data_IF_128641517872
#
_entry.id   IF_128641517872
#
_cell.length_a   1.000
_cell.length_b   1.000
_cell.length_c   1.000
_cell.angle_alpha   90.00
_cell.angle_beta   90.00
_cell.angle_gamma   90.00
#
_symmetry.space_group_name_H-M   'P 1'
#
loop_
_entity.id
_entity.type
_entity.pdbx_description
1 polymer ?
#
# COMPACT_ATOMS: atom_id res chain seq x y z
N UNK A 1 -10.27 4.16 11.90
CA UNK A 1 -8.51 3.74 11.62
C UNK A 1 -7.85 4.02 10.69
N UNK A 2 -8.79 3.89 9.63
CA UNK A 2 -8.60 4.01 7.94
C UNK A 2 -7.68 5.50 7.51
N UNK A 3 -8.57 6.06 8.55
CA UNK A 3 -8.24 7.61 8.14
C UNK A 3 -7.05 8.31 8.83
N UNK A 4 -6.78 7.98 10.38
CA UNK A 4 -5.90 7.44 11.16
C UNK A 4 -4.84 7.66 10.11
N UNK A 5 -4.32 6.28 9.38
CA UNK A 5 -3.68 5.40 8.45
C UNK A 5 -3.23 6.74 7.46
N UNK A 6 -3.93 7.20 6.75
CA UNK A 6 -4.05 7.67 5.76
C UNK A 6 -3.45 9.40 5.94
N UNK A 7 -4.06 9.97 7.22
CA UNK A 7 -3.35 11.10 7.89
C UNK A 7 -1.43 10.74 8.57
N UNK A 8 -1.62 9.90 9.11
CA UNK A 8 -0.10 9.44 9.32
C UNK A 8 0.67 9.68 8.27
N UNK A 9 0.27 8.62 7.21
CA UNK A 9 1.18 8.30 5.99
C UNK A 9 1.44 9.66 5.53
N UNK A 10 0.44 10.49 5.09
CA UNK A 10 0.87 11.87 4.11
C UNK A 10 2.03 12.40 5.27
N UNK A 11 1.89 12.91 6.85
CA UNK A 11 2.72 13.24 6.97
C UNK A 11 4.09 12.78 7.20
N UNK A 12 4.02 11.63 7.23
CA UNK A 12 5.57 10.69 6.72
C UNK A 12 6.10 11.30 6.10
N UNK A 13 5.08 11.23 4.31
CA UNK A 13 5.67 11.64 3.18
C UNK A 13 6.53 13.09 3.14
N UNK A 14 5.73 14.00 3.90
CA UNK A 14 6.28 15.15 4.02
C UNK A 14 7.78 15.11 4.96
N UNK A 15 7.88 14.70 6.10
CA UNK A 15 8.93 14.38 6.96
C UNK A 15 10.40 13.72 6.29
N UNK A 16 9.84 12.43 5.56
CA UNK A 16 10.60 11.39 5.26
C UNK A 16 10.88 11.11 3.37
N UNK A 17 11.85 11.81 3.20
CA UNK A 17 12.31 11.43 1.50
C UNK A 17 12.32 10.19 1.17
N UNK A 18 12.33 9.36 1.90
CA UNK A 18 12.35 7.90 1.24
C UNK A 18 11.43 7.05 1.18
N UNK A 19 10.31 7.75 1.92
CA UNK A 19 8.71 7.21 2.46
C UNK A 19 8.14 7.43 0.85
N UNK A 20 7.63 6.13 0.61
CA UNK A 20 6.66 6.08 -0.54
C UNK A 20 5.63 5.64 -0.24
N UNK A 21 4.02 5.53 -0.77
CA UNK A 21 3.13 4.98 -0.94
C UNK A 21 2.47 4.70 -1.91
N UNK A 22 2.16 3.46 -1.79
CA UNK A 22 1.86 2.27 -3.15
C UNK A 22 0.34 2.21 -2.69
N UNK A 23 -1.01 2.44 -3.92
CA UNK A 23 -2.05 2.08 -3.51
C UNK A 23 -2.62 1.16 -4.94
N UNK A 24 -3.80 0.78 -4.91
CA UNK A 24 -4.24 -0.19 -5.49
C UNK A 24 -5.78 0.02 -5.12
N UNK A 25 -6.08 1.51 -6.14
CA UNK A 25 -7.50 2.25 -6.22
C UNK A 25 -8.69 2.36 -5.19
N UNK A 26 -7.57 1.87 -3.94
CA UNK A 26 -8.50 2.29 -2.67
C UNK A 26 -8.05 3.61 -2.16
N UNK A 27 -8.69 4.17 -1.27
CA UNK A 27 -8.50 5.23 -0.55
C UNK A 27 -7.98 6.52 -1.18
N UNK A 28 -7.98 5.94 -2.53
CA UNK A 28 -7.10 7.45 -3.48
C UNK A 28 -7.47 8.69 -2.70
N UNK A 29 -8.61 8.61 -2.56
CA UNK A 29 -9.30 10.59 -2.37
C UNK A 29 -8.43 10.98 -1.17
N UNK A 30 -8.24 10.04 0.25
CA UNK A 30 -7.58 10.49 1.08
C UNK A 30 -5.92 10.92 0.66
N UNK A 31 -5.64 10.69 -0.08
CA UNK A 31 -4.18 10.28 -0.26
C UNK A 31 -3.76 11.78 -2.12
N UNK A 32 -4.94 12.46 -2.10
CA UNK A 32 -4.98 12.87 -3.26
C UNK A 32 -4.53 14.47 -3.33
N UNK A 33 -4.25 14.75 -1.87
CA UNK A 33 -3.42 16.33 -2.19
C UNK A 33 -1.60 15.85 -1.41
N UNK A 34 -1.81 14.83 -1.02
CA UNK A 34 -0.15 14.07 -0.74
C UNK A 34 0.54 13.93 -2.31
N UNK A 35 -0.37 13.34 -3.45
CA UNK A 35 -0.29 12.73 -4.50
C UNK A 35 0.35 13.98 -5.41
N UNK A 36 -0.40 14.63 -5.33
CA UNK A 36 -0.26 16.34 -5.67
C UNK A 36 1.16 17.23 -5.52
N UNK A 37 1.69 16.55 -3.81
CA UNK A 37 2.60 16.92 -3.56
C UNK A 37 4.17 16.07 -3.77
N UNK A 38 3.88 14.92 -3.88
CA UNK A 38 4.74 14.08 -4.22
C UNK A 38 4.61 13.04 -5.06
N UNK A 39 4.44 13.50 -6.17
CA UNK A 39 3.57 12.47 -7.15
C UNK A 39 4.68 11.29 -7.93
N UNK A 40 6.47 11.69 -7.61
CA UNK A 40 6.91 10.31 -7.90
C UNK A 40 7.04 9.56 -6.74
N UNK A 41 6.37 9.76 -5.36
CA UNK A 41 6.28 8.85 -4.06
C UNK A 41 5.06 8.17 -3.76
N UNK A 42 4.10 8.82 -4.40
CA UNK A 42 2.85 8.28 -4.11
C UNK A 42 2.41 7.98 -5.19
N UNK A 43 1.76 6.54 -5.70
CA UNK A 43 1.87 5.72 -7.19
C UNK A 43 0.45 4.88 -6.59
N UNK A 44 -0.67 5.04 -7.58
CA UNK A 44 -1.38 4.59 -7.78
C UNK A 44 -1.44 3.69 -8.68
N UNK A 45 -1.04 2.40 -8.91
CA UNK A 45 -1.50 1.49 -9.80
C UNK A 45 -2.59 0.60 -10.73
N UNK A 46 -3.67 1.12 -9.92
CA UNK A 46 -5.07 0.31 -10.26
C UNK A 46 -5.40 -0.26 -9.48
N UNK A 47 -6.49 -1.13 -10.05
CA UNK A 47 -6.51 -2.62 -9.36
C UNK A 47 -5.72 -3.59 -9.88
N UNK A 48 -4.82 -3.72 -9.36
CA UNK A 48 -3.56 -4.60 -9.88
C UNK A 48 -2.90 -5.01 -8.54
N UNK A 49 -3.20 -5.55 -7.18
CA UNK A 49 -2.77 -6.07 -6.14
C UNK A 49 -0.81 -6.86 -6.13
N UNK A 50 -0.96 -7.48 -7.28
CA UNK A 50 0.18 -8.18 -7.66
C UNK A 50 1.10 -7.16 -7.80
N UNK A 51 1.21 -6.54 -9.01
CA UNK A 51 1.92 -5.12 -9.33
C UNK A 51 2.12 -4.22 -7.95
N UNK A 52 0.93 -3.40 -7.38
CA UNK A 52 0.86 -2.82 -6.27
C UNK A 52 1.84 -3.51 -5.24
N UNK A 53 2.20 -5.30 -5.00
CA UNK A 53 3.48 -5.17 -4.06
C UNK A 53 4.99 -5.42 -5.15
N UNK A 54 4.89 -5.90 -5.86
CA UNK A 54 6.08 -5.49 -6.89
C UNK A 54 6.62 -4.34 -7.09
N UNK A 55 5.78 -3.17 -7.38
CA UNK A 55 6.13 -1.99 -7.27
C UNK A 55 7.33 -1.64 -5.68
N UNK A 56 6.00 -2.19 -4.79
CA UNK A 56 6.83 -1.81 -3.31
C UNK A 56 7.98 -2.77 -2.85
N UNK A 57 8.32 -3.78 -3.49
CA UNK A 57 9.61 -4.41 -3.49
C UNK A 57 10.59 -3.75 -4.29
N UNK A 58 10.10 -3.45 -5.49
CA UNK A 58 10.79 -2.31 -5.95
C UNK A 58 11.74 -1.20 -5.61
N UNK A 59 11.07 -0.26 -5.01
CA UNK A 59 11.13 0.60 -4.27
C UNK A 59 11.63 0.75 -3.37
N UNK A 60 11.65 -0.63 -2.21
CA UNK A 60 12.82 -0.85 -1.30
C UNK A 60 14.20 -1.35 -1.75
N UNK A 61 14.26 -1.71 -3.19
CA UNK A 61 15.32 -2.56 -3.57
C UNK A 61 16.30 -1.19 -3.89
N UNK A 62 15.48 -0.59 -4.04
CA UNK A 62 16.14 0.91 -4.54
C UNK A 62 16.15 1.71 -3.36
N UNK A 63 16.01 1.26 -2.01
CA UNK A 63 16.47 2.46 -0.71
C UNK A 63 15.56 3.53 -0.36
N UNK A 64 13.99 3.03 -0.69
CA UNK A 64 13.09 3.79 -0.61
C UNK A 64 11.75 2.63 0.35
N UNK A 65 11.14 3.45 1.30
CA UNK A 65 10.18 2.99 2.30
C UNK A 65 8.98 2.89 2.41
N UNK A 66 8.65 1.60 1.17
CA UNK A 66 7.51 1.63 1.02
C UNK A 66 6.62 1.60 1.98
N UNK A 67 5.16 1.76 1.72
CA UNK A 67 3.78 1.72 2.45
C UNK A 67 2.99 1.30 1.06
N UNK A 68 2.30 -0.28 1.17
CA UNK A 68 1.61 -0.38 0.34
C UNK A 68 0.18 -0.99 1.09
N UNK A 69 -0.95 -0.37 0.04
CA UNK A 69 -2.15 0.18 0.58
C UNK A 69 -2.97 -1.01 -0.22
N UNK A 70 -4.31 -2.03 0.21
CA UNK A 70 -5.42 -2.18 -0.66
C UNK A 70 -6.01 -3.05 0.88
N UNK A 71 -7.18 -3.58 0.20
CA UNK A 71 -7.89 -4.31 0.77
C UNK A 71 -7.32 -6.02 1.97
N UNK A 72 -7.54 -6.19 2.84
CA UNK A 72 -6.86 -7.33 3.00
C UNK A 72 -6.67 -8.72 2.77
N UNK A 73 -7.70 -9.00 2.36
CA UNK A 73 -8.36 -10.33 0.91
C UNK A 73 -7.48 -10.04 -0.15
N UNK A 74 -7.43 -8.32 -0.58
CA UNK A 74 -6.27 -8.54 -1.62
C UNK A 74 -5.36 -8.52 -1.73
N UNK A 75 -4.92 -7.79 -0.34
CA UNK A 75 -3.27 -7.46 -0.25
C UNK A 75 -2.64 -9.10 -0.06
N UNK A 76 -3.27 -9.95 0.80
CA UNK A 76 -2.88 -11.40 1.34
C UNK A 76 -3.18 -12.47 0.39
N UNK A 77 -4.56 -12.22 0.03
CA UNK A 77 -4.59 -13.42 -1.50
C UNK A 77 -3.81 -13.36 -2.88
N UNK A 78 -4.01 -12.01 -3.13
CA UNK A 78 -4.40 -11.82 -4.53
C UNK A 78 -2.29 -11.76 -4.53
N UNK A 79 -1.80 -11.26 -3.73
CA UNK A 79 -0.15 -10.61 -3.85
C UNK A 79 0.59 -11.47 -2.94
N UNK A 80 0.07 -12.62 -2.41
CA UNK A 80 0.70 -13.50 -1.87
C UNK A 80 2.29 -13.62 -2.26
N UNK A 81 2.48 -14.74 -3.21
CA UNK A 81 3.62 -14.76 -3.88
C UNK A 81 4.61 -13.91 -4.29
N UNK A 82 4.12 -12.29 -4.67
CA UNK A 82 4.49 -11.27 -4.72
C UNK A 82 5.13 -10.62 -3.46
N UNK A 83 4.22 -10.89 -2.37
CA UNK A 83 5.10 -10.33 -0.93
C UNK A 83 6.44 -11.37 -0.72
N UNK A 84 6.18 -12.84 -0.68
CA UNK A 84 7.30 -13.66 -0.23
C UNK A 84 8.53 -13.53 -1.53
N UNK A 85 7.99 -13.32 -3.01
CA UNK A 85 9.03 -13.22 -3.47
C UNK A 85 10.07 -11.41 -3.75
N UNK A 86 9.75 -10.95 -3.64
CA UNK A 86 9.20 -9.45 -3.81
C UNK A 86 10.34 -9.01 -2.13
N UNK A 87 9.37 -9.09 -1.85
CA UNK A 87 10.33 -8.55 -0.26
C UNK A 87 10.79 -10.03 0.51
N UNK A 88 10.40 -10.70 1.31
CA UNK A 88 10.86 -11.51 1.37
C UNK A 88 12.39 -12.31 1.23
N UNK A 89 12.14 -12.99 -0.28
CA UNK A 89 13.34 -13.24 -0.70
C UNK A 89 14.30 -11.89 -1.61
N UNK A 90 14.22 -11.19 -1.32
CA UNK A 90 14.63 -10.05 -1.84
C UNK A 90 15.57 -9.38 -0.17
N UNK A 91 15.45 -9.98 0.76
CA UNK A 91 15.89 -9.68 2.13
C UNK A 91 15.36 -7.99 2.17
N UNK A 92 14.18 -7.48 1.85
CA UNK A 92 14.10 -6.08 1.76
C UNK A 92 12.90 -5.89 2.76
N UNK A 93 12.71 -4.36 3.14
CA UNK A 93 11.38 -4.45 3.97
C UNK A 93 10.46 -3.53 3.30
N UNK A 94 9.32 -3.79 3.36
CA UNK A 94 8.00 -2.40 3.28
C UNK A 94 6.93 -2.87 4.22
N UNK A 95 6.37 -1.92 4.37
CA UNK A 95 4.83 -1.73 5.38
C UNK A 95 3.64 -1.47 4.41
N UNK A 96 3.21 -3.03 4.99
CA UNK A 96 1.73 -3.41 4.38
C UNK A 96 0.63 -3.29 5.38
N UNK A 97 0.11 -2.25 4.86
CA UNK A 97 -1.10 -1.78 5.30
C UNK A 97 -2.99 -2.52 4.92
N UNK A 98 -3.41 -2.97 5.41
CA UNK A 98 -4.65 -3.14 4.94
C UNK A 98 -5.70 -2.29 5.57
N UNK A 99 -6.78 -2.11 4.69
CA UNK A 99 -7.99 -1.89 5.30
C UNK A 99 -9.14 -3.29 5.27
N UNK A 100 -10.18 -2.83 5.58
CA UNK A 100 -11.09 -4.09 5.92
C UNK A 100 -10.73 -5.34 6.60
N UNK A 101 -10.00 -5.48 7.40
CA UNK A 101 -9.65 -6.89 7.67
C UNK A 101 -11.11 -6.82 9.26
N UNK A 102 -11.27 -8.83 9.12
CA UNK A 102 -12.10 -9.33 10.21
C UNK A 102 -13.63 -8.57 9.65
N UNK A 103 -14.26 -7.57 10.06
CA UNK A 103 -15.65 -7.70 9.95
C UNK A 103 -15.85 -6.05 9.58
N UNK A 104 -14.63 -5.47 9.60
CA UNK A 104 -14.73 -3.68 8.89
C UNK A 104 -15.05 -3.56 8.17
N UNK A 105 -15.69 -4.49 7.11
CA UNK A 105 -16.07 -4.00 5.72
C UNK A 105 -17.28 -5.22 5.50
N UNK A 106 -17.79 -5.35 6.55
CA UNK A 106 -18.88 -6.90 6.67
C UNK A 106 -20.28 -6.45 5.54
N UNK A 107 -20.44 -5.65 5.19
CA UNK A 107 -21.19 -5.67 4.09
C UNK A 107 -21.11 -5.83 2.36
N UNK A 108 -19.42 -6.05 2.44
CA UNK A 108 -18.57 -6.45 1.64
C UNK A 108 -18.85 -8.06 1.00
N UNK A 109 -19.31 -8.99 1.71
CA UNK A 109 -19.97 -10.59 2.27
C UNK A 109 -18.44 -10.82 2.04
N UNK A 110 -18.65 -12.55 1.57
CA UNK A 110 -17.50 -13.01 2.06
C UNK A 110 -16.24 -13.17 1.12
N UNK A 111 -16.58 -12.31 0.27
CA UNK A 111 -15.19 -11.65 -1.03
C UNK A 111 -14.43 -10.73 -0.52
N UNK A 112 -14.79 -9.86 0.35
CA UNK A 112 -14.14 -9.19 1.18
C UNK A 112 -13.77 -9.32 2.75
N UNK A 113 -13.50 -10.52 3.30
CA UNK A 113 -13.63 -11.25 4.68
C UNK A 113 -12.09 -11.61 4.36
#
# INVERSE_FOLDING_TARGET
MRERFAATACELLDQDRSVAVVLADISVSMFAEAAARHPDRVVNVGIREQLLVNVGAGMAMTGMRPVVHTFATFLVERGFEQVKLGFAHQGVGGVLVSAGASYDVSGGGRTHQ
#
